data_IF_103005024474
#
_entry.id   IF_103005024474
#
_cell.length_a   1.000
_cell.length_b   1.000
_cell.length_c   1.000
_cell.angle_alpha   90.00
_cell.angle_beta   90.00
_cell.angle_gamma   90.00
#
_symmetry.space_group_name_H-M   'P 1'
#
loop_
_entity.id
_entity.type
_entity.pdbx_description
1 polymer ?
#
# COMPACT_ATOMS: atom_id res chain seq x y z
N UNK A 1 -6.06 25.24 -38.46
CA UNK A 1 -5.99 24.50 -36.64
C UNK A 1 -6.17 23.15 -36.67
N UNK A 2 -5.04 22.28 -36.88
CA UNK A 2 -4.99 20.29 -36.53
C UNK A 2 -5.43 20.16 -34.85
N UNK A 3 -6.34 20.12 -34.38
CA UNK A 3 -6.73 19.54 -33.43
C UNK A 3 -5.80 18.26 -32.92
N UNK A 4 -4.67 18.63 -32.27
CA UNK A 4 -4.81 17.15 -31.86
C UNK A 4 -5.25 16.47 -31.01
N UNK A 5 -6.30 15.40 -31.40
CA UNK A 5 -6.73 14.19 -30.96
C UNK A 5 -5.66 13.76 -29.88
N UNK A 6 -5.54 13.87 -28.95
CA UNK A 6 -5.21 13.27 -27.55
C UNK A 6 -6.23 12.13 -27.75
N UNK A 7 -6.31 10.68 -28.01
CA UNK A 7 -6.72 9.57 -27.56
C UNK A 7 -6.53 9.21 -26.45
N UNK A 8 -7.20 9.29 -25.67
CA UNK A 8 -6.94 8.90 -23.91
C UNK A 8 -7.32 7.88 -24.15
N UNK A 9 -6.51 6.95 -23.97
CA UNK A 9 -6.90 5.45 -23.22
C UNK A 9 -7.67 5.54 -22.28
N UNK A 10 -8.23 4.33 -22.87
CA UNK A 10 -9.80 3.92 -21.54
C UNK A 10 -9.37 3.73 -20.71
N UNK A 11 -10.17 4.07 -19.52
CA UNK A 11 -9.60 4.19 -18.06
C UNK A 11 -9.35 2.21 -17.97
N UNK A 12 -8.64 2.21 -17.12
CA UNK A 12 -8.16 0.45 -16.69
C UNK A 12 -8.22 0.66 -15.33
N UNK A 13 -8.44 -0.92 -14.83
CA UNK A 13 -8.49 -1.50 -13.63
C UNK A 13 -6.73 -1.83 -13.19
N UNK A 14 -6.12 -1.89 -12.14
CA UNK A 14 -5.22 -2.41 -11.58
C UNK A 14 -5.45 -3.15 -10.62
N UNK A 15 -4.97 -4.66 -10.75
CA UNK A 15 -4.99 -5.64 -9.61
C UNK A 15 -3.62 -5.66 -8.91
N UNK A 16 -3.23 -5.07 -7.83
CA UNK A 16 -2.18 -4.63 -6.99
C UNK A 16 -2.59 -5.51 -6.05
N UNK A 17 -0.93 -5.90 -5.66
CA UNK A 17 -1.15 -6.66 -4.00
C UNK A 17 0.43 -5.67 -3.43
N UNK A 18 -0.11 -5.60 -2.17
CA UNK A 18 0.38 -4.54 -1.17
C UNK A 18 0.79 -5.61 -0.17
N UNK A 19 2.04 -5.71 -0.02
CA UNK A 19 2.79 -6.23 1.09
C UNK A 19 4.12 -6.03 1.61
N UNK A 20 3.27 -5.85 3.11
CA UNK A 20 4.65 -5.32 4.24
C UNK A 20 5.99 -6.11 4.16
N UNK A 21 7.22 -5.30 4.05
CA UNK A 21 8.34 -5.44 4.05
C UNK A 21 8.85 -6.20 5.69
N UNK A 22 9.61 -7.01 5.60
CA UNK A 22 10.54 -7.21 6.66
C UNK A 22 9.76 -7.58 8.14
N UNK A 23 8.44 -8.68 7.40
CA UNK A 23 7.13 -9.04 8.52
C UNK A 23 6.91 -10.44 8.50
N UNK A 24 7.02 -11.32 9.26
CA UNK A 24 6.90 -12.82 9.09
C UNK A 24 5.80 -13.12 10.55
N UNK A 25 4.50 -14.01 10.43
CA UNK A 25 4.07 -13.97 8.70
C UNK A 25 3.56 -12.96 7.62
N UNK A 26 3.73 -12.82 6.78
CA UNK A 26 3.77 -11.88 5.68
C UNK A 26 2.37 -11.33 5.99
N UNK A 27 2.20 -10.35 6.19
CA UNK A 27 1.06 -9.10 5.85
C UNK A 27 0.86 -8.88 4.33
N UNK A 28 -0.24 -8.90 3.82
CA UNK A 28 -0.35 -8.30 2.88
C UNK A 28 -1.80 -8.34 2.51
N UNK A 29 -2.13 -7.26 1.13
CA UNK A 29 -3.77 -7.15 0.63
C UNK A 29 -3.50 -6.65 -0.85
N UNK A 30 -4.45 -7.45 -1.28
CA UNK A 30 -5.03 -7.45 -2.88
C UNK A 30 -6.02 -6.27 -2.99
N UNK A 31 -6.09 -5.43 -3.95
CA UNK A 31 -6.57 -4.86 -4.01
C UNK A 31 -7.01 -4.22 -5.73
N UNK A 32 -8.08 -4.44 -6.17
CA UNK A 32 -8.50 -3.83 -7.42
C UNK A 32 -8.65 -2.17 -6.95
N UNK A 33 -7.50 -1.20 -8.40
CA UNK A 33 -7.93 -0.17 -8.18
C UNK A 33 -7.97 0.63 -9.43
N UNK A 34 -8.83 1.86 -9.63
CA UNK A 34 -9.12 2.50 -10.81
C UNK A 34 -7.83 3.34 -11.35
N UNK A 35 -7.04 3.53 -12.52
CA UNK A 35 -6.16 3.79 -12.94
C UNK A 35 -6.24 5.51 -12.83
N UNK A 36 -7.28 5.59 -13.27
CA UNK A 36 -7.92 7.16 -12.96
C UNK A 36 -7.76 7.45 -11.49
N UNK A 37 -7.43 6.99 -11.10
CA UNK A 37 -7.13 7.53 -9.30
C UNK A 37 -5.68 8.02 -9.34
N UNK A 38 -5.54 8.82 -8.09
CA UNK A 38 -4.34 9.33 -7.93
C UNK A 38 -3.43 8.52 -7.26
N UNK A 39 -1.99 8.84 -7.23
CA UNK A 39 -1.60 8.18 -5.83
C UNK A 39 -1.31 8.63 -4.85
N UNK A 40 -2.21 9.77 -4.41
CA UNK A 40 -2.75 10.30 -3.12
C UNK A 40 -3.68 9.88 -2.98
N UNK A 41 -4.51 9.11 -3.50
CA UNK A 41 -5.94 8.06 -3.39
C UNK A 41 -5.51 6.73 -3.07
N UNK A 42 -4.00 5.97 -3.48
CA UNK A 42 -3.91 4.95 -2.96
C UNK A 42 -2.73 4.67 -1.77
N UNK A 43 -2.32 6.09 -1.39
CA UNK A 43 -2.12 6.41 -0.30
C UNK A 43 -2.74 6.38 0.95
N UNK A 44 -4.08 6.85 0.50
CA UNK A 44 -5.28 6.58 1.53
C UNK A 44 -5.87 5.56 1.78
N UNK A 45 -5.82 4.49 0.48
CA UNK A 45 -5.93 2.94 0.43
C UNK A 45 -5.28 2.33 1.17
N UNK A 46 -3.85 2.73 1.46
CA UNK A 46 -2.55 1.54 1.90
C UNK A 46 -2.93 2.08 3.83
N UNK A 47 -3.25 3.15 3.66
CA UNK A 47 -3.64 3.38 5.27
C UNK A 47 -4.42 2.88 5.47
N UNK A 48 -5.68 2.85 5.08
CA UNK A 48 -6.98 2.32 5.20
C UNK A 48 -6.66 0.31 5.45
N UNK A 49 -6.14 0.05 4.37
CA UNK A 49 -5.66 -1.78 4.75
C UNK A 49 -5.02 -1.55 5.77
N UNK A 50 -3.81 -1.16 6.36
CA UNK A 50 -2.64 -1.29 6.65
C UNK A 50 -3.36 -1.02 8.54
N UNK A 51 -4.49 -0.37 8.17
CA UNK A 51 -4.94 0.10 10.08
C UNK A 51 -4.16 1.47 10.30
N UNK A 52 -3.34 2.43 9.64
CA UNK A 52 -2.75 3.13 9.87
C UNK A 52 -3.57 4.58 10.49
N UNK A 53 -3.17 5.35 11.11
CA UNK A 53 -3.78 6.78 11.83
C UNK A 53 -3.26 7.80 10.17
N UNK A 54 -2.60 7.99 9.67
CA UNK A 54 -1.48 8.94 8.50
C UNK A 54 -1.22 9.82 9.18
N UNK A 55 -0.60 9.71 10.37
CA UNK A 55 -0.04 11.12 11.61
C UNK A 55 1.58 10.98 11.17
N UNK A 56 2.14 10.22 10.00
CA UNK A 56 3.43 10.48 10.06
C UNK A 56 3.47 10.64 8.56
N UNK A 57 4.79 11.07 7.78
CA UNK A 57 5.31 11.22 6.78
C UNK A 57 5.24 9.87 5.73
N UNK A 58 5.49 10.19 4.38
CA UNK A 58 5.08 9.39 3.71
C UNK A 58 5.51 9.45 2.14
N UNK A 59 5.96 8.10 1.66
CA UNK A 59 6.55 8.63 0.27
C UNK A 59 6.38 7.31 -1.01
N UNK A 60 5.75 7.56 -2.23
CA UNK A 60 6.03 6.27 -2.99
C UNK A 60 7.08 6.92 -3.92
N UNK A 61 8.09 5.62 -4.08
CA UNK A 61 9.01 5.39 -5.44
C UNK A 61 8.65 4.83 -6.23
N UNK A 62 8.70 5.46 -7.40
CA UNK A 62 8.20 4.64 -8.37
C UNK A 62 8.98 5.10 -9.48
N UNK A 63 9.53 4.33 -10.69
CA UNK A 63 10.34 4.53 -11.66
C UNK A 63 11.49 5.34 -11.11
N UNK A 64 12.11 5.11 -10.28
CA UNK A 64 12.67 6.12 -9.38
C UNK A 64 12.48 7.32 -9.62
N UNK A 65 11.73 7.78 -9.01
CA UNK A 65 11.20 9.14 -8.97
C UNK A 65 10.24 9.28 -7.32
N UNK A 66 10.29 10.36 -7.06
CA UNK A 66 9.70 10.02 -5.47
C UNK A 66 8.08 10.91 -5.37
N UNK A 67 7.17 10.31 -5.19
CA UNK A 67 5.91 11.23 -4.99
C UNK A 67 5.40 11.05 -3.70
N UNK A 68 4.71 12.45 -2.95
CA UNK A 68 4.34 12.90 -1.58
C UNK A 68 3.27 13.71 -2.09
N UNK A 69 2.62 13.88 -1.06
CA UNK A 69 2.12 15.00 -0.38
C UNK A 69 3.05 16.04 0.38
N UNK A 70 3.70 17.29 -0.47
CA UNK A 70 4.45 18.23 -0.45
C UNK A 70 3.25 19.46 1.45
N UNK A 71 4.29 19.10 2.29
CA UNK A 71 3.33 20.45 3.22
C UNK A 71 4.63 21.46 3.45
N UNK A 72 4.05 22.62 3.75
CA UNK A 72 5.19 23.93 4.54
C UNK A 72 6.24 23.56 4.51
N UNK A 73 7.08 23.71 4.86
CA UNK A 73 7.98 23.42 5.45
C UNK A 73 8.51 21.92 5.86
N UNK A 74 7.90 20.90 5.15
CA UNK A 74 8.25 19.84 4.58
C UNK A 74 9.33 19.65 4.08
N UNK A 75 9.10 17.87 3.40
CA UNK A 75 10.42 17.41 2.65
C UNK A 75 9.53 17.67 1.25
N UNK A 76 10.18 17.97 0.19
CA UNK A 76 9.83 18.21 -1.17
C UNK A 76 10.35 17.06 -1.79
N UNK A 77 9.25 16.33 -2.89
CA UNK A 77 8.48 15.28 -3.84
C UNK A 77 9.04 16.01 -5.14
N UNK A 78 9.50 14.84 -6.28
CA UNK A 78 10.03 15.23 -7.58
C UNK A 78 8.58 15.49 -7.86
N UNK A 79 7.34 14.46 -7.36
CA UNK A 79 5.97 15.25 -8.28
C UNK A 79 5.01 15.18 -6.89
N UNK A 80 3.72 15.95 -6.98
CA UNK A 80 2.78 15.76 -5.96
C UNK A 80 1.64 14.56 -6.25
N UNK A 81 1.64 13.56 -4.95
CA UNK A 81 1.30 12.27 -5.55
C UNK A 81 -0.31 12.66 -5.77
N UNK A 82 -0.97 13.88 -4.92
CA UNK A 82 -2.49 14.17 -5.55
C UNK A 82 -2.78 14.44 -7.43
N UNK A 83 -1.46 15.17 -7.87
CA UNK A 83 -1.51 15.70 -9.01
C UNK A 83 -1.71 14.52 -10.37
N UNK A 84 -1.05 13.25 -9.61
CA UNK A 84 -0.81 12.18 -10.59
C UNK A 84 -1.60 11.26 -10.87
N UNK A 85 -2.28 10.94 -11.89
CA UNK A 85 -2.87 9.44 -11.93
C UNK A 85 -1.96 8.40 -11.99
N UNK A 86 -2.54 7.38 -11.80
CA UNK A 86 -2.06 5.99 -11.68
C UNK A 86 -1.68 5.78 -13.39
N UNK A 87 -2.45 6.08 -14.17
CA UNK A 87 -2.45 5.83 -15.38
C UNK A 87 -1.79 6.47 -16.35
N UNK A 88 -0.88 7.93 -15.52
CA UNK A 88 0.13 8.42 -16.12
C UNK A 88 1.68 7.38 -16.29
N UNK A 89 1.34 6.86 -15.61
CA UNK A 89 2.56 5.85 -15.22
C UNK A 89 2.82 4.72 -15.96
N UNK A 90 2.21 4.35 -16.43
CA UNK A 90 2.12 3.22 -17.87
C UNK A 90 2.60 1.95 -17.08
N UNK A 91 1.91 1.44 -15.87
CA UNK A 91 2.26 0.15 -15.33
C UNK A 91 2.02 -1.40 -15.86
N UNK A 92 2.98 -2.14 -16.29
CA UNK A 92 2.26 -3.58 -16.63
C UNK A 92 2.53 -4.34 -15.67
N UNK A 93 2.10 -5.90 -16.01
CA UNK A 93 2.32 -6.87 -15.38
C UNK A 93 3.13 -7.15 -14.24
N UNK A 94 3.92 -7.36 -13.43
CA UNK A 94 4.80 -8.04 -12.41
C UNK A 94 5.76 -6.39 -12.47
N UNK A 95 5.32 -5.24 -12.52
CA UNK A 95 6.31 -4.03 -12.22
C UNK A 95 6.12 -4.07 -10.49
N UNK A 96 6.80 -3.67 -9.72
CA UNK A 96 7.03 -2.65 -8.31
C UNK A 96 7.56 -1.86 -8.12
N UNK A 97 6.83 -1.29 -7.18
CA UNK A 97 7.14 0.43 -6.76
C UNK A 97 6.94 0.01 -5.00
N UNK A 98 7.85 0.90 -3.83
CA UNK A 98 7.87 1.37 -2.92
C UNK A 98 6.88 1.99 -2.48
N UNK A 99 6.43 2.09 -1.21
CA UNK A 99 5.91 2.99 -0.80
C UNK A 99 6.40 2.85 0.81
N UNK A 100 6.52 3.83 1.11
CA UNK A 100 7.25 4.02 2.63
C UNK A 100 6.24 4.81 3.76
N UNK A 101 6.37 4.92 4.78
CA UNK A 101 5.51 5.12 5.61
C UNK A 101 6.08 5.43 7.10
N UNK A 102 6.37 6.32 7.71
CA UNK A 102 6.73 6.85 9.54
C UNK A 102 8.23 6.69 9.00
N UNK A 103 8.98 7.43 8.34
CA UNK A 103 10.40 7.24 8.07
C UNK A 103 11.41 6.82 9.39
N UNK A 104 10.80 6.90 10.39
CA UNK A 104 11.68 6.80 11.76
C UNK A 104 11.28 5.20 12.23
N UNK A 105 9.98 4.85 12.00
CA UNK A 105 10.00 3.48 12.47
C UNK A 105 9.96 2.70 10.86
N UNK A 106 10.02 3.25 9.55
CA UNK A 106 10.50 2.72 8.59
C UNK A 106 9.78 2.10 8.04
N UNK A 107 8.57 1.86 8.13
CA UNK A 107 7.34 1.26 7.36
C UNK A 107 7.71 1.18 5.87
N UNK A 108 7.59 -0.28 5.25
CA UNK A 108 8.06 -0.44 3.86
C UNK A 108 6.61 -1.19 3.60
N UNK A 109 5.99 -1.21 2.08
CA UNK A 109 5.09 -2.28 1.45
C UNK A 109 6.07 -1.56 -0.16
N UNK A 110 6.15 -2.57 0.04
CA UNK A 110 6.16 -3.03 -1.84
C UNK A 110 5.01 -3.08 -1.89
N UNK A 111 4.34 -2.61 -3.63
CA UNK A 111 3.56 -2.52 -4.05
C UNK A 111 3.91 -3.77 -5.43
N UNK A 112 2.69 -4.41 -5.78
CA UNK A 112 3.42 -5.34 -7.06
C UNK A 112 2.33 -5.19 -7.95
N UNK A 113 2.00 -4.80 -9.53
CA UNK A 113 1.37 -4.84 -10.54
C UNK A 113 0.92 -6.48 -10.80
N UNK A 114 -0.62 -6.61 -10.71
CA UNK A 114 -0.60 -7.91 -10.84
C UNK A 114 -0.77 -8.52 -11.99
N UNK A 115 -1.95 -7.72 -12.46
CA UNK A 115 -2.60 -7.64 -13.68
C UNK A 115 -3.45 -6.17 -14.02
N UNK A 116 -3.00 -5.71 -14.97
CA UNK A 116 -3.85 -4.42 -16.04
C UNK A 116 -4.85 -5.09 -16.26
N UNK A 117 -6.20 -4.57 -16.34
CA UNK A 117 -7.76 -5.05 -16.54
C UNK A 117 -7.74 -4.02 -17.59
N UNK A 118 -8.21 -4.22 -18.50
CA UNK A 118 -8.62 -3.80 -19.78
C UNK A 118 -10.31 -2.98 -19.93
N UNK A 119 -10.65 -3.21 -18.44
CA UNK A 119 -12.17 -2.89 -18.64
C UNK A 119 -12.39 -1.75 -17.78
N UNK A 120 -13.49 -0.87 -18.33
CA UNK A 120 -14.07 0.09 -17.39
C UNK A 120 -14.12 -0.02 -16.90
N UNK A 121 -13.97 0.75 -15.70
CA UNK A 121 -14.93 0.79 -13.73
C UNK A 121 -15.77 1.65 -14.83
N UNK A 122 -16.97 0.44 -14.21
CA UNK A 122 -18.89 0.58 -14.00
C UNK A 122 -18.80 1.49 -12.87
N UNK A 123 -19.67 2.64 -13.13
CA UNK A 123 -19.73 4.06 -12.63
C UNK A 123 -20.35 3.08 -11.18
N UNK A 124 -19.75 3.14 -9.93
CA UNK A 124 -20.64 2.68 -8.69
C UNK A 124 -20.45 1.56 -8.36
N UNK A 125 -19.31 0.60 -8.95
CA UNK A 125 -18.70 -0.39 -8.59
C UNK A 125 -17.81 -0.46 -6.76
N UNK A 126 -18.34 0.59 -5.81
CA UNK A 126 -17.17 1.06 -5.33
C UNK A 126 -15.91 0.27 -4.80
N UNK A 127 -14.92 0.75 -6.45
CA UNK A 127 -13.68 0.91 -6.61
C UNK A 127 -12.96 2.13 -5.70
N UNK A 128 -11.88 1.97 -5.23
CA UNK A 128 -11.15 0.69 -4.97
C UNK A 128 -11.67 -0.24 -3.81
N UNK A 129 -11.47 -1.93 -4.42
CA UNK A 129 -11.92 -2.74 -3.14
C UNK A 129 -10.48 -3.60 -3.12
N UNK A 130 -10.50 -4.14 -2.41
CA UNK A 130 -9.75 -4.92 -1.37
C UNK A 130 -10.09 -6.75 -1.09
N UNK A 131 -9.67 -7.22 -2.46
CA UNK A 131 -10.05 -8.38 -2.76
C UNK A 131 -9.49 -10.02 -1.95
N UNK A 132 -8.82 -9.51 -1.05
CA UNK A 132 -7.97 -10.89 -0.45
C UNK A 132 -7.02 -10.18 0.38
N UNK A 133 -6.19 -10.65 1.64
CA UNK A 133 -5.57 -10.39 2.28
C UNK A 133 -5.27 -10.98 2.97
N UNK A 134 -4.15 -11.40 4.08
CA UNK A 134 -3.66 -12.33 5.19
C UNK A 134 -3.14 -11.35 6.51
N UNK A 135 -3.12 -11.74 7.41
CA UNK A 135 -2.92 -11.31 8.55
C UNK A 135 -3.44 -9.57 8.82
N UNK A 136 -3.53 -9.18 10.09
CA UNK A 136 -3.86 -7.94 10.61
C UNK A 136 -2.67 -6.82 10.24
N UNK A 137 -2.62 -5.64 9.70
CA UNK A 137 -1.41 -4.69 10.10
C UNK A 137 -0.88 -4.28 11.19
N UNK A 138 0.23 -4.21 11.48
CA UNK A 138 0.64 -3.73 12.73
C UNK A 138 0.22 -2.26 13.25
N UNK A 139 -0.10 -2.07 14.32
CA UNK A 139 -0.54 -1.16 15.26
C UNK A 139 0.12 0.13 14.65
N UNK A 140 0.24 0.96 14.26
CA UNK A 140 0.80 2.24 13.82
C UNK A 140 1.46 2.97 15.69
N UNK A 141 2.81 3.29 15.63
CA UNK A 141 3.12 4.01 16.42
C UNK A 141 4.26 2.74 17.17
N UNK A 142 3.85 1.57 16.52
CA UNK A 142 4.81 -0.06 17.17
C UNK A 142 5.77 -0.03 17.24
N UNK A 143 6.69 1.37 16.14
CA UNK A 143 8.35 1.32 16.76
C UNK A 143 8.82 0.49 15.33
N UNK A 144 7.83 -0.02 14.25
CA UNK A 144 8.79 -0.59 13.00
C UNK A 144 8.53 -1.77 12.77
N UNK A 145 9.09 -2.75 11.90
CA UNK A 145 9.37 -3.97 11.89
C UNK A 145 9.57 -4.52 12.61
N UNK A 146 11.20 -4.36 12.93
CA UNK A 146 11.68 -4.81 13.99
C UNK A 146 11.16 -5.11 15.15
N UNK A 147 10.52 -3.69 16.03
CA UNK A 147 9.72 -3.78 16.85
C UNK A 147 8.40 -4.30 16.84
N UNK A 148 7.36 -4.56 15.82
CA UNK A 148 6.53 -5.69 15.95
C UNK A 148 6.87 -7.03 15.69
N UNK A 149 7.94 -7.39 15.22
CA UNK A 149 8.61 -9.17 15.43
C UNK A 149 8.59 -9.28 16.40
N UNK A 150 9.62 -8.24 17.77
CA UNK A 150 9.54 -8.84 18.87
C UNK A 150 8.70 -9.10 19.59
N UNK A 151 7.19 -7.82 19.38
CA UNK A 151 5.93 -7.81 20.32
C UNK A 151 5.57 -9.49 19.83
N UNK A 152 5.29 -9.81 18.35
CA UNK A 152 4.64 -10.67 17.82
C UNK A 152 5.04 -12.51 18.81
N UNK A 153 6.58 -12.03 18.84
CA UNK A 153 6.68 -13.37 19.68
C UNK A 153 7.02 -13.66 21.21
N UNK A 154 6.69 -12.79 21.53
CA UNK A 154 6.54 -12.50 23.29
C UNK A 154 4.87 -12.81 23.58
N UNK A 155 4.10 -12.45 22.38
CA UNK A 155 2.22 -12.86 22.83
C UNK A 155 2.67 -13.92 22.15
N UNK A 156 3.41 -14.82 20.99
CA UNK A 156 3.53 -16.34 20.81
C UNK A 156 3.77 -16.79 22.44
N UNK A 157 4.66 -16.25 22.93
CA UNK A 157 5.46 -17.45 23.94
C UNK A 157 4.69 -17.57 25.32
N UNK A 158 4.30 -16.13 25.38
CA UNK A 158 3.17 -15.92 26.94
C UNK A 158 1.82 -17.10 26.19
N UNK A 159 1.26 -17.35 24.87
CA UNK A 159 0.33 -18.33 24.61
C UNK A 159 0.46 -19.48 25.02
N UNK A 160 1.92 -19.50 24.63
CA UNK A 160 2.31 -21.21 24.98
C UNK A 160 2.32 -21.67 26.32
N UNK A 161 2.67 -20.57 27.21
CA UNK A 161 2.69 -20.89 28.80
C UNK A 161 1.61 -20.97 29.12
N UNK A 162 0.66 -20.20 28.93
CA UNK A 162 -0.72 -19.93 29.78
C UNK A 162 -1.52 -21.24 29.20
N UNK A 163 -1.31 -22.17 28.50
CA UNK A 163 -1.73 -23.34 28.25
C UNK A 163 -1.67 -24.52 29.67
N UNK A 164 -2.60 -25.03 29.77
CA UNK A 164 -2.51 -25.83 31.30
C UNK A 164 -1.88 -27.27 30.59
N UNK A 165 -0.83 -28.11 31.11
CA UNK A 165 -0.16 -29.20 30.88
C UNK A 165 -1.64 -30.25 31.48
N UNK A 166 -2.38 -30.52 30.21
CA UNK A 166 -3.20 -31.46 29.98
C UNK A 166 -2.29 -32.73 31.22
N UNK A 167 -2.77 -32.90 32.61
CA UNK A 167 -2.54 -33.78 33.30
C UNK A 167 -2.87 -35.31 32.37
N UNK A 168 -1.94 -36.22 32.34
CA UNK A 168 -1.89 -37.76 31.65
C UNK A 168 -2.54 -38.28 33.50
N UNK A 169 -3.58 -39.21 32.42
CA UNK A 169 -4.38 -39.97 33.73
C UNK A 169 -3.96 -41.24 32.69
#
# INVERSE_FOLDING_TARGET
MVGVVIEQRPPQLLRLKLQLRDVHPAVWRRVTFADTLSIADLHRVVQLLMGWDDDHLHRFRIHGRDYGIAYIGGLSFDEDAAAVPLSQLGFRPTERFLYEYDFTAGWQVEVRVEKVIEEAPCEGNGIPVCVAGREPGPPDGCGGPQAYAERRRDAVSWGRKARPRKSAR
#
